data_IF_279036362831
#
_entry.id   IF_279036362831
#
_cell.length_a   1.000
_cell.length_b   1.000
_cell.length_c   1.000
_cell.angle_alpha   90.00
_cell.angle_beta   90.00
_cell.angle_gamma   90.00
#
_symmetry.space_group_name_H-M   'P 1'
#
loop_
_entity.id
_entity.type
_entity.pdbx_description
1 polymer ?
#
# COMPACT_ATOMS: atom_id res chain seq x y z
N UNK A 1 -3.15 15.36 -2.26
CA UNK A 1 -2.43 16.27 -1.64
C UNK A 1 -0.79 15.41 -1.98
N UNK A 2 0.28 16.36 -2.70
CA UNK A 2 1.37 15.52 -2.88
C UNK A 2 2.00 15.65 -1.86
N UNK A 3 2.52 14.66 -1.47
CA UNK A 3 3.74 14.79 -0.47
C UNK A 3 5.39 14.62 -0.61
N UNK A 4 6.15 15.74 -0.01
CA UNK A 4 7.59 15.72 -0.88
C UNK A 4 8.11 14.56 0.58
N UNK A 5 9.12 13.59 -0.02
CA UNK A 5 9.48 12.24 0.75
C UNK A 5 11.12 12.64 0.68
N UNK A 6 11.47 12.53 1.46
CA UNK A 6 13.36 12.69 1.63
C UNK A 6 13.80 11.46 2.42
N UNK A 7 14.48 10.64 1.89
CA UNK A 7 15.53 9.79 2.51
C UNK A 7 16.22 10.51 3.04
N UNK A 8 16.97 10.17 4.15
CA UNK A 8 18.29 10.43 5.08
C UNK A 8 18.74 9.27 5.46
N UNK A 9 20.34 9.21 5.13
CA UNK A 9 21.26 7.65 5.29
C UNK A 9 22.67 8.29 6.01
N UNK A 10 23.20 7.74 6.75
CA UNK A 10 24.40 7.76 6.95
C UNK A 10 25.52 7.04 6.56
N UNK A 11 26.62 7.62 6.19
CA UNK A 11 27.95 7.00 5.11
C UNK A 11 28.84 8.10 5.55
N UNK A 12 30.08 7.26 5.85
CA UNK A 12 30.92 7.61 6.87
C UNK A 12 30.98 8.67 7.50
N UNK A 13 30.21 9.06 9.16
CA UNK A 13 30.02 9.69 9.34
C UNK A 13 29.41 11.18 8.95
N UNK A 14 28.87 10.86 8.01
CA UNK A 14 28.09 12.27 7.07
C UNK A 14 26.90 11.82 6.42
N UNK A 15 25.88 12.97 6.34
CA UNK A 15 24.40 12.63 6.12
C UNK A 15 24.05 13.23 4.71
N UNK A 16 23.36 12.12 4.47
CA UNK A 16 23.18 11.86 2.75
C UNK A 16 21.66 12.43 2.75
N UNK A 17 21.16 13.21 1.83
CA UNK A 17 19.77 13.09 1.60
C UNK A 17 19.39 13.16 0.32
N UNK A 18 18.31 12.52 0.09
CA UNK A 18 17.92 11.86 -1.02
C UNK A 18 16.23 12.20 -1.35
N UNK A 19 16.20 13.28 -2.33
CA UNK A 19 14.36 13.21 -2.58
C UNK A 19 13.57 12.31 -3.35
N UNK A 20 12.71 11.55 -2.88
CA UNK A 20 12.24 10.80 -3.86
C UNK A 20 10.93 10.59 -3.92
N UNK A 21 10.16 10.32 -5.54
CA UNK A 21 8.90 10.99 -6.27
C UNK A 21 7.93 9.93 -4.86
N UNK A 22 6.76 10.63 -4.93
CA UNK A 22 5.39 9.97 -4.11
C UNK A 22 5.36 8.65 -4.74
N UNK A 23 4.68 7.44 -3.78
CA UNK A 23 4.83 6.32 -4.39
C UNK A 23 3.39 6.24 -5.26
N UNK A 24 3.93 5.08 -6.21
CA UNK A 24 2.41 4.86 -7.19
C UNK A 24 1.03 5.25 -6.50
N UNK A 25 -0.24 5.32 -6.19
CA UNK A 25 -1.38 4.42 -5.66
C UNK A 25 -1.24 3.06 -5.94
N UNK A 26 -1.96 2.78 -4.59
CA UNK A 26 -1.83 1.07 -4.43
C UNK A 26 -2.88 0.78 -6.18
N UNK A 27 -2.12 -0.71 -6.23
CA UNK A 27 -3.59 -1.26 -7.14
C UNK A 27 -4.81 -1.33 -7.08
N UNK A 28 -5.57 -1.36 -7.87
CA UNK A 28 -6.85 -1.69 -7.09
C UNK A 28 -7.01 -3.16 -6.84
N UNK A 29 -7.35 -3.65 -6.05
CA UNK A 29 -7.58 -4.60 -5.16
C UNK A 29 -9.05 -5.14 -5.63
N UNK A 30 -9.16 -6.27 -5.58
CA UNK A 30 -10.55 -6.81 -5.78
C UNK A 30 -10.93 -7.88 -4.95
N UNK A 31 -11.91 -7.50 -3.54
CA UNK A 31 -12.36 -7.78 -2.29
C UNK A 31 -13.26 -8.86 -2.71
N UNK A 32 -12.90 -9.60 -1.72
CA UNK A 32 -13.76 -10.98 -1.99
C UNK A 32 -15.48 -10.24 -1.25
N UNK A 33 -16.28 -10.55 -2.22
CA UNK A 33 -17.81 -10.10 -1.45
C UNK A 33 -18.82 -11.31 -0.91
N UNK A 34 -18.08 -12.62 -1.17
CA UNK A 34 -18.66 -13.73 -0.94
C UNK A 34 -17.90 -14.99 0.01
N UNK A 35 -18.10 -15.16 0.77
CA UNK A 35 -17.70 -16.56 1.78
C UNK A 35 -18.41 -17.79 1.22
N UNK A 36 -17.81 -19.08 1.20
CA UNK A 36 -18.22 -20.33 0.70
C UNK A 36 -17.23 -20.82 1.87
N UNK A 37 -18.24 -21.83 2.50
CA UNK A 37 -18.29 -23.21 3.29
C UNK A 37 -18.49 -24.09 2.57
N UNK A 38 -18.03 -25.28 2.65
CA UNK A 38 -18.07 -26.52 2.09
C UNK A 38 -18.81 -27.03 0.59
N UNK A 39 -19.00 -25.73 -0.58
CA UNK A 39 -19.57 -25.07 -0.97
C UNK A 39 -20.93 -24.22 -1.05
N UNK A 40 -21.59 -23.87 0.12
CA UNK A 40 -22.45 -22.99 0.48
C UNK A 40 -22.20 -21.48 0.79
N UNK A 41 -22.76 -21.03 0.18
CA UNK A 41 -22.77 -19.66 0.55
C UNK A 41 -23.26 -19.33 2.13
N UNK A 42 -21.97 -18.48 2.48
CA UNK A 42 -22.65 -18.34 3.84
C UNK A 42 -23.09 -16.98 3.95
N UNK A 43 -21.48 -16.02 3.35
CA UNK A 43 -22.08 -14.41 3.49
C UNK A 43 -21.67 -13.76 2.46
N UNK A 44 -22.29 -12.84 2.33
CA UNK A 44 -22.01 -11.98 0.79
C UNK A 44 -21.97 -10.73 1.87
N UNK A 45 -21.42 -9.70 1.30
CA UNK A 45 -21.41 -8.09 1.17
C UNK A 45 -21.42 -7.06 0.31
N UNK A 46 -22.43 -5.90 0.54
CA UNK A 46 -22.20 -5.36 -0.65
C UNK A 46 -21.40 -3.97 -0.37
N UNK A 47 -20.74 -2.90 -1.21
CA UNK A 47 -19.91 -1.98 -1.39
C UNK A 47 -20.57 -0.84 -0.66
#
# INVERSE_FOLDING_TARGET
>A
MLTERTLVSEVDGALHVKNIPEPPPPEPVTRPMELYINGELVSKWDE
#
